data_IF_802549051107
#
_entry.id   IF_802549051107
#
_cell.length_a   1.000
_cell.length_b   1.000
_cell.length_c   1.000
_cell.angle_alpha   90.00
_cell.angle_beta   90.00
_cell.angle_gamma   90.00
#
_symmetry.space_group_name_H-M   'P 1'
#
loop_
_entity.id
_entity.type
_entity.pdbx_description
1 polymer ?
#
# COMPACT_ATOMS: atom_id res chain seq x y z
N UNK A 1 -31.59 -12.37 4.43
CA UNK A 1 -30.91 -13.51 3.92
C UNK A 1 -29.54 -13.36 3.70
N UNK A 2 -28.36 -14.07 4.75
CA UNK A 2 -27.39 -13.59 5.04
C UNK A 2 -26.52 -14.12 3.88
N UNK A 3 -25.67 -12.79 3.44
CA UNK A 3 -24.33 -12.77 2.07
C UNK A 3 -23.99 -13.49 2.72
N UNK A 4 -23.33 -14.78 1.28
CA UNK A 4 -21.84 -15.46 1.77
C UNK A 4 -20.54 -14.57 2.01
N UNK A 5 -20.56 -14.27 3.29
CA UNK A 5 -18.79 -13.89 3.15
C UNK A 5 -17.83 -14.28 2.08
N UNK A 6 -17.29 -13.93 1.10
CA UNK A 6 -16.43 -14.16 0.11
C UNK A 6 -15.11 -14.41 0.88
N UNK A 7 -14.69 -16.00 0.80
CA UNK A 7 -13.32 -15.97 1.86
C UNK A 7 -11.84 -15.48 0.97
N UNK A 8 -11.80 -14.69 1.56
CA UNK A 8 -10.27 -14.46 0.62
C UNK A 8 -9.37 -15.30 0.59
N UNK A 9 -9.02 -16.47 1.85
CA UNK A 9 -8.18 -17.21 1.88
C UNK A 9 -8.80 -18.47 2.15
N UNK A 10 -8.21 -19.65 1.17
CA UNK A 10 -9.19 -20.44 1.93
C UNK A 10 -8.01 -21.77 1.71
N UNK A 11 -8.65 -23.08 2.33
CA UNK A 11 -7.53 -24.59 2.02
C UNK A 11 -8.60 -25.67 1.32
N UNK A 12 -8.32 -25.61 -0.01
CA UNK A 12 -8.65 -26.99 -0.54
C UNK A 12 -8.27 -28.37 0.51
N UNK A 13 -9.06 -28.68 1.28
CA UNK A 13 -9.00 -30.09 1.93
C UNK A 13 -8.69 -31.36 1.03
N UNK A 14 -9.33 -31.64 -0.36
CA UNK A 14 -9.21 -32.54 -1.15
C UNK A 14 -7.63 -32.40 -2.02
N UNK A 15 -6.83 -31.55 -1.49
CA UNK A 15 -5.53 -31.41 -2.19
C UNK A 15 -4.70 -30.93 -1.39
N UNK A 16 -5.24 -30.80 0.29
CA UNK A 16 -3.87 -30.53 1.19
C UNK A 16 -3.58 -32.02 1.76
N UNK A 17 -1.91 -31.78 1.70
CA UNK A 17 -1.25 -32.83 2.24
C UNK A 17 -0.93 -32.65 3.53
N UNK A 18 -1.73 -31.80 4.36
CA UNK A 18 -0.90 -31.75 5.88
C UNK A 18 0.31 -31.58 6.38
N UNK A 19 1.26 -31.09 5.64
CA UNK A 19 2.60 -31.40 5.86
C UNK A 19 2.98 -30.21 6.84
N UNK A 20 2.15 -28.89 7.28
CA UNK A 20 2.03 -28.18 8.00
C UNK A 20 2.90 -27.04 7.79
N UNK A 21 3.65 -26.81 6.42
CA UNK A 21 4.16 -25.79 6.50
C UNK A 21 4.21 -24.49 6.16
N UNK A 22 2.42 -24.30 5.69
CA UNK A 22 1.70 -22.87 6.01
C UNK A 22 1.38 -22.80 7.14
N UNK A 23 1.50 -23.69 8.46
CA UNK A 23 1.67 -23.20 10.04
C UNK A 23 3.24 -22.82 10.38
N UNK A 24 3.44 -23.21 9.57
CA UNK A 24 5.26 -22.80 10.72
C UNK A 24 5.49 -21.57 10.01
N UNK A 25 5.49 -21.36 8.74
CA UNK A 25 5.52 -19.75 8.24
C UNK A 25 4.77 -19.02 7.87
N UNK A 26 3.13 -19.23 9.20
CA UNK A 26 2.48 -18.15 9.30
C UNK A 26 3.07 -17.09 10.53
N UNK A 27 3.50 -16.19 10.26
CA UNK A 27 4.03 -14.66 11.25
C UNK A 27 2.89 -14.09 11.87
N UNK A 28 1.51 -14.72 11.77
CA UNK A 28 0.41 -14.15 12.38
C UNK A 28 -0.68 -15.17 13.27
N UNK A 29 0.30 -16.47 12.85
CA UNK A 29 -0.72 -17.97 13.99
C UNK A 29 -1.69 -18.26 14.02
N UNK A 30 -2.38 -17.70 11.98
CA UNK A 30 -3.47 -16.91 11.31
C UNK A 30 -4.08 -19.57 11.25
N UNK A 31 -3.14 -19.79 11.40
CA UNK A 31 -3.03 -21.08 10.09
C UNK A 31 -3.33 -21.80 11.53
N UNK A 32 -3.72 -23.11 11.63
CA UNK A 32 -4.25 -23.73 12.59
C UNK A 32 -4.35 -25.18 11.97
N UNK A 33 -3.67 -26.54 12.67
CA UNK A 33 -3.55 -27.47 12.40
C UNK A 33 -4.26 -28.41 13.60
N UNK A 34 -5.48 -28.96 13.53
CA UNK A 34 -6.34 -29.85 13.91
C UNK A 34 -5.25 -30.89 14.39
N UNK A 35 -4.76 -31.45 15.68
CA UNK A 35 -3.86 -32.27 15.98
C UNK A 35 -4.17 -34.14 15.85
N UNK A 36 -5.43 -34.32 15.67
CA UNK A 36 -6.06 -35.52 15.56
C UNK A 36 -6.48 -36.08 13.69
N UNK A 37 -6.99 -34.99 13.18
CA UNK A 37 -7.24 -35.09 11.76
C UNK A 37 -5.84 -34.83 10.67
N UNK A 38 -5.44 -33.84 11.65
CA UNK A 38 -4.04 -32.49 10.41
C UNK A 38 -4.82 -31.65 9.81
N UNK A 39 -6.08 -31.60 9.72
CA UNK A 39 -7.27 -30.99 9.14
C UNK A 39 -6.13 -29.55 9.27
N UNK A 40 -6.39 -28.53 8.01
CA UNK A 40 -5.73 -26.96 8.45
C UNK A 40 -6.51 -26.25 8.17
N UNK A 41 -6.43 -25.21 8.98
CA UNK A 41 -7.84 -24.40 8.69
C UNK A 41 -7.21 -22.67 8.66
N UNK A 42 -7.58 -21.52 8.65
CA UNK A 42 -7.04 -20.14 7.88
C UNK A 42 -8.33 -19.60 9.12
N UNK A 43 -7.61 -18.96 10.18
CA UNK A 43 -8.70 -17.83 11.33
C UNK A 43 -8.54 -16.83 10.60
N UNK A 44 -9.89 -16.37 10.11
CA UNK A 44 -9.53 -15.05 9.57
C UNK A 44 -9.63 -14.03 9.94
N UNK A 45 -9.96 -13.47 11.36
CA UNK A 45 -9.55 -12.66 12.34
C UNK A 45 -8.21 -12.37 12.58
N UNK A 46 -7.48 -13.80 12.57
CA UNK A 46 -5.96 -13.48 12.28
C UNK A 46 -5.08 -12.71 11.43
N UNK A 47 -5.45 -13.64 10.45
CA UNK A 47 -4.78 -13.45 9.06
C UNK A 47 -5.07 -12.23 8.55
N UNK A 48 -3.99 -11.67 8.11
CA UNK A 48 -3.55 -10.47 7.44
C UNK A 48 -3.82 -10.48 5.74
N UNK A 49 -3.84 -11.65 5.40
CA UNK A 49 -4.01 -11.84 4.04
C UNK A 49 -2.58 -11.26 3.52
N UNK A 50 -1.42 -11.98 4.17
CA UNK A 50 -0.23 -11.55 3.44
C UNK A 50 0.31 -12.33 2.14
N UNK A 51 -0.30 -13.41 2.17
CA UNK A 51 -0.04 -14.47 1.16
C UNK A 51 1.14 -15.92 1.20
N UNK A 52 1.52 -15.17 2.43
CA UNK A 52 3.02 -16.39 2.54
C UNK A 52 2.45 -17.64 2.95
N UNK A 53 1.59 -18.12 2.98
CA UNK A 53 0.83 -19.79 3.40
C UNK A 53 0.72 -19.91 1.68
N UNK A 54 0.11 -18.96 1.53
CA UNK A 54 -0.33 -19.41 -0.61
C UNK A 54 0.97 -20.08 -1.19
N UNK A 55 1.82 -18.76 -0.71
CA UNK A 55 3.08 -18.62 -1.84
C UNK A 55 3.63 -20.02 -1.43
N UNK A 56 3.74 -20.88 -0.42
CA UNK A 56 4.67 -21.77 0.21
C UNK A 56 4.01 -23.48 0.26
N UNK A 57 2.45 -23.47 -0.09
CA UNK A 57 1.95 -24.85 -0.23
C UNK A 57 2.77 -25.17 -1.25
N UNK A 58 2.95 -26.80 -1.23
CA UNK A 58 3.87 -27.46 -2.14
C UNK A 58 2.82 -28.04 -2.95
N UNK A 59 1.57 -28.25 -2.60
CA UNK A 59 0.20 -29.04 -3.63
C UNK A 59 -0.65 -27.86 -3.83
N UNK A 60 -0.22 -26.83 -3.95
CA UNK A 60 -1.26 -25.09 -4.30
C UNK A 60 -2.43 -25.64 -4.04
N UNK A 61 -3.15 -26.03 -2.77
CA UNK A 61 -4.15 -26.72 -2.01
C UNK A 61 -4.59 -25.09 -1.09
N UNK A 62 -3.76 -23.88 -1.14
CA UNK A 62 -4.18 -23.02 -0.74
C UNK A 62 -4.58 -21.83 -1.70
N UNK A 63 -5.98 -21.74 -2.02
CA UNK A 63 -6.65 -20.48 -2.52
C UNK A 63 -6.37 -19.08 -1.80
N UNK A 64 -6.52 -18.25 -2.88
CA UNK A 64 -6.50 -16.66 -2.48
C UNK A 64 -6.94 -15.60 -3.56
N UNK A 65 -7.78 -15.00 -3.48
CA UNK A 65 -8.94 -14.26 -4.35
C UNK A 65 -8.03 -13.39 -5.08
N UNK A 66 -6.86 -12.33 -4.22
CA UNK A 66 -5.94 -11.53 -5.18
C UNK A 66 -5.04 -12.14 -5.17
N UNK A 67 -4.17 -11.74 -6.43
CA UNK A 67 -3.04 -11.55 -6.44
C UNK A 67 -2.40 -13.43 -6.20
N UNK A 68 -3.43 -14.14 -7.02
CA UNK A 68 -3.43 -16.00 -7.21
C UNK A 68 -2.16 -16.15 -8.60
N UNK A 69 -1.98 -16.97 -8.49
CA UNK A 69 -0.51 -17.33 -9.73
C UNK A 69 -1.15 -17.30 -11.13
N UNK A 70 -2.02 -17.41 -11.30
CA UNK A 70 -2.84 -16.99 -12.99
C UNK A 70 -2.79 -15.77 -13.09
N UNK A 71 -3.44 -15.03 -12.29
CA UNK A 71 -3.28 -13.75 -12.18
C UNK A 71 -2.39 -12.75 -12.48
N UNK A 72 -1.11 -13.43 -11.54
CA UNK A 72 -0.08 -12.70 -11.99
C UNK A 72 0.71 -13.09 -13.29
N UNK A 73 0.69 -14.32 -13.41
CA UNK A 73 1.05 -14.77 -14.73
C UNK A 73 0.10 -13.79 -15.98
N UNK A 74 -0.66 -13.82 -15.99
CA UNK A 74 -1.34 -12.94 -17.08
C UNK A 74 -1.48 -11.37 -17.23
N UNK A 75 -1.13 -10.96 -15.89
CA UNK A 75 -1.01 -9.64 -15.94
C UNK A 75 0.60 -9.67 -16.58
N UNK A 76 1.85 -10.75 -16.22
CA UNK A 76 2.86 -10.17 -17.13
C UNK A 76 2.57 -10.16 -18.42
N UNK A 77 1.80 -11.26 -18.74
CA UNK A 77 1.81 -11.45 -20.56
C UNK A 77 1.11 -10.43 -21.24
N UNK A 78 -0.26 -9.76 -20.61
CA UNK A 78 -0.72 -8.77 -21.18
C UNK A 78 0.49 -7.46 -20.82
N UNK A 79 1.31 -7.34 -20.12
CA UNK A 79 2.04 -6.17 -20.36
C UNK A 79 2.56 -6.36 -20.95
N UNK A 80 3.87 -7.30 -21.20
CA UNK A 80 4.57 -7.78 -22.25
C UNK A 80 3.74 -7.32 -23.77
N UNK A 81 2.42 -7.19 -24.09
CA UNK A 81 2.13 -6.80 -25.49
C UNK A 81 2.01 -5.31 -25.22
N UNK A 82 2.39 -4.25 -23.90
CA UNK A 82 2.15 -2.94 -24.38
C UNK A 82 3.48 -3.00 -24.11
N UNK A 83 4.38 -2.93 -23.29
CA UNK A 83 5.73 -2.43 -23.04
C UNK A 83 6.54 -3.69 -23.87
N UNK A 84 7.53 -3.27 -24.66
CA UNK A 84 8.68 -3.78 -25.05
C UNK A 84 9.63 -3.38 -24.15
N UNK A 85 10.29 -4.70 -23.25
CA UNK A 85 11.02 -5.09 -22.42
C UNK A 85 10.84 -6.33 -21.90
N UNK A 86 12.21 -6.61 -21.70
CA UNK A 86 12.75 -8.13 -21.23
C UNK A 86 12.66 -8.12 -19.72
N UNK A 87 12.05 -6.98 -19.05
CA UNK A 87 12.79 -6.95 -17.28
C UNK A 87 11.57 -6.56 -16.74
N UNK A 88 11.32 -7.35 -15.83
CA UNK A 88 10.31 -7.39 -14.72
C UNK A 88 10.71 -6.90 -13.42
N UNK A 89 9.61 -5.92 -13.05
CA UNK A 89 10.34 -5.49 -11.44
C UNK A 89 9.30 -5.77 -10.69
N UNK A 90 9.23 -6.34 -9.49
CA UNK A 90 8.40 -6.80 -8.58
C UNK A 90 8.58 -5.68 -7.31
N UNK A 91 7.15 -5.46 -6.92
CA UNK A 91 7.93 -4.40 -5.40
C UNK A 91 6.37 -4.50 -4.89
N UNK A 92 7.24 -4.61 -3.36
CA UNK A 92 6.50 -4.31 -2.62
C UNK A 92 5.61 -2.78 -2.53
N UNK A 93 4.49 -2.92 -1.66
CA UNK A 93 3.62 -2.04 -1.28
C UNK A 93 4.55 -0.77 -0.29
N UNK A 94 5.23 -1.88 0.90
CA UNK A 94 5.75 -1.46 1.97
C UNK A 94 6.63 -0.69 1.70
N UNK A 95 7.58 -1.08 0.06
CA UNK A 95 8.60 0.12 0.08
C UNK A 95 8.39 0.89 -0.83
N UNK A 96 7.51 0.30 -1.85
CA UNK A 96 6.58 1.41 -3.35
C UNK A 96 7.08 2.23 -3.60
N UNK A 97 8.38 2.67 -3.84
CA UNK A 97 9.22 3.21 -4.98
C UNK A 97 8.49 4.41 -5.98
N UNK A 98 8.56 5.42 -5.74
CA UNK A 98 8.18 6.18 -6.97
C UNK A 98 8.76 5.58 -8.26
N UNK A 99 8.44 5.95 -9.40
CA UNK A 99 8.87 5.38 -10.96
C UNK A 99 10.24 5.92 -10.61
N UNK A 100 10.90 7.92 -10.60
CA UNK A 100 12.21 7.87 -10.28
C UNK A 100 12.94 7.42 -9.49
N UNK A 101 12.48 6.67 -7.72
CA UNK A 101 13.17 6.08 -7.30
C UNK A 101 13.33 4.72 -7.60
N UNK A 102 12.40 3.91 -8.55
CA UNK A 102 12.53 2.90 -9.50
C UNK A 102 13.75 3.19 -10.19
N UNK A 103 13.81 3.76 -11.35
CA UNK A 103 15.04 4.17 -12.23
C UNK A 103 16.26 4.42 -11.01
N UNK A 104 16.28 4.97 -10.59
CA UNK A 104 17.71 5.28 -9.44
C UNK A 104 17.80 4.03 -8.94
N UNK A 105 17.38 3.09 -8.39
CA UNK A 105 17.50 1.90 -7.55
C UNK A 105 18.21 0.89 -9.22
N UNK A 106 17.31 0.75 -10.10
CA UNK A 106 17.82 0.10 -11.36
C UNK A 106 18.92 0.52 -11.72
N UNK A 107 19.36 1.71 -11.76
CA UNK A 107 20.84 1.93 -12.31
C UNK A 107 21.75 1.67 -10.91
N UNK A 108 21.86 1.89 -10.15
CA UNK A 108 22.24 1.44 -8.94
C UNK A 108 23.12 -0.28 -8.83
N UNK A 109 21.51 -0.92 -9.17
CA UNK A 109 21.95 -2.27 -9.88
C UNK A 109 22.66 -2.92 -11.01
N UNK A 110 23.05 -1.42 -11.92
CA UNK A 110 23.51 -2.32 -13.38
C UNK A 110 22.55 -1.98 -14.41
N UNK A 111 21.56 -1.80 -13.95
CA UNK A 111 20.34 -1.66 -15.41
C UNK A 111 19.69 -0.37 -15.20
N UNK A 112 20.66 0.05 -15.82
CA UNK A 112 20.33 1.85 -17.04
C UNK A 112 18.79 1.49 -17.86
N UNK A 113 18.22 0.96 -17.63
CA UNK A 113 16.90 0.74 -18.19
C UNK A 113 15.17 1.84 -18.14
N UNK A 114 15.60 2.58 -18.98
CA UNK A 114 13.87 3.36 -18.49
C UNK A 114 12.43 2.72 -19.13
N UNK A 115 12.62 0.88 -19.46
CA UNK A 115 11.67 0.56 -19.73
C UNK A 115 11.49 -0.89 -19.41
N UNK A 116 10.67 -0.70 -18.25
CA UNK A 116 10.71 -2.11 -17.39
C UNK A 116 8.72 -2.69 -17.02
N UNK A 117 8.69 -3.46 -16.53
CA UNK A 117 7.12 -3.90 -16.29
C UNK A 117 7.01 -4.16 -14.93
N UNK A 118 6.34 -3.26 -14.09
CA UNK A 118 5.77 -2.95 -12.76
C UNK A 118 4.97 -3.96 -12.62
N UNK A 119 5.20 -4.53 -11.54
CA UNK A 119 5.00 -5.69 -11.04
C UNK A 119 4.56 -4.96 -9.09
N UNK A 120 3.35 -4.43 -9.01
CA UNK A 120 3.13 -4.05 -7.47
C UNK A 120 1.97 -4.90 -6.08
N UNK A 121 2.80 -5.40 -5.78
CA UNK A 121 2.27 -6.55 -4.73
C UNK A 121 2.05 -5.90 -3.18
N UNK A 122 1.22 -6.38 -2.34
CA UNK A 122 0.93 -6.02 -1.17
C UNK A 122 2.46 -6.31 0.00
N UNK A 123 2.99 -7.65 -0.89
CA UNK A 123 4.45 -8.14 -0.23
C UNK A 123 4.88 -9.02 -1.22
N UNK A 124 6.45 -9.49 -1.45
CA UNK A 124 7.25 -10.13 -1.85
C UNK A 124 6.69 -11.16 -1.67
N UNK A 125 6.29 -11.34 -0.40
CA UNK A 125 6.57 -12.91 0.60
C UNK A 125 5.23 -14.04 -0.33
N UNK A 126 4.54 -13.04 -1.27
CA UNK A 126 3.32 -14.41 -1.69
C UNK A 126 3.73 -14.53 -2.74
N UNK A 127 4.80 -14.10 -3.48
CA UNK A 127 5.37 -14.64 -4.83
C UNK A 127 5.60 -15.81 -4.97
N UNK A 128 5.28 -17.11 -5.52
CA UNK A 128 5.67 -18.18 -5.89
C UNK A 128 6.44 -18.51 -6.38
N UNK A 129 7.73 -19.46 -5.89
CA UNK A 129 8.81 -19.72 -6.70
C UNK A 129 8.35 -19.90 -8.39
N UNK A 130 7.89 -20.87 -9.04
CA UNK A 130 7.16 -21.37 -9.89
C UNK A 130 6.89 -19.73 -10.75
N UNK A 131 6.51 -19.12 -10.10
CA UNK A 131 5.78 -18.00 -10.79
C UNK A 131 7.14 -17.42 -11.89
N UNK A 132 8.33 -17.07 -10.82
CA UNK A 132 9.54 -16.84 -11.30
C UNK A 132 10.12 -17.43 -12.73
N UNK A 133 10.13 -18.54 -12.43
CA UNK A 133 10.68 -19.42 -13.32
C UNK A 133 9.82 -19.66 -14.71
N UNK A 134 8.08 -19.27 -14.34
CA UNK A 134 7.31 -19.25 -15.55
C UNK A 134 7.75 -17.71 -16.33
N UNK A 135 7.51 -16.46 -15.94
CA UNK A 135 7.83 -15.21 -16.45
C UNK A 135 9.57 -15.49 -16.98
N UNK A 136 10.09 -15.92 -16.83
CA UNK A 136 11.27 -16.84 -17.55
C UNK A 136 11.02 -17.46 -18.78
N UNK A 137 10.18 -18.56 -18.38
CA UNK A 137 9.96 -19.19 -19.78
C UNK A 137 9.30 -18.34 -20.83
N UNK A 138 8.61 -17.36 -20.71
CA UNK A 138 7.42 -16.50 -20.92
C UNK A 138 8.32 -15.60 -21.58
N UNK A 139 10.02 -15.32 -21.72
CA UNK A 139 10.85 -14.53 -22.68
C UNK A 139 11.16 -13.28 -21.61
N UNK A 140 11.27 -13.34 -20.24
CA UNK A 140 11.85 -12.35 -19.28
C UNK A 140 12.96 -12.62 -18.99
N UNK A 141 14.06 -11.74 -19.18
CA UNK A 141 15.39 -12.07 -19.08
C UNK A 141 16.07 -12.01 -17.65
N UNK A 142 14.91 -10.74 -17.13
CA UNK A 142 15.72 -10.01 -15.55
C UNK A 142 14.31 -9.74 -14.84
N UNK A 143 14.64 -9.98 -14.10
CA UNK A 143 13.65 -10.27 -12.60
C UNK A 143 14.16 -9.57 -11.45
N UNK A 144 14.40 -8.12 -10.94
CA UNK A 144 14.43 -7.46 -10.02
C UNK A 144 12.82 -7.08 -9.14
N UNK A 145 13.65 -7.39 -7.73
CA UNK A 145 12.60 -7.85 -7.05
C UNK A 145 12.80 -6.76 -5.62
N UNK A 146 12.27 -5.63 -5.86
CA UNK A 146 12.52 -4.12 -4.77
C UNK A 146 11.60 -5.29 -3.67
N UNK A 147 12.15 -5.57 -2.54
CA UNK A 147 12.19 -5.76 -1.19
C UNK A 147 11.84 -4.75 -0.10
N UNK A 148 11.51 -4.89 0.80
CA UNK A 148 11.60 -4.38 2.14
C UNK A 148 12.64 -4.25 2.76
N UNK A 149 13.36 -3.75 3.17
CA UNK A 149 14.39 -4.00 4.63
C UNK A 149 13.61 -4.83 5.61
N UNK A 150 14.23 -5.50 5.97
CA UNK A 150 14.26 -6.79 7.09
C UNK A 150 14.01 -6.55 8.17
N UNK A 151 14.13 -5.90 8.48
CA UNK A 151 13.65 -4.99 10.35
C UNK A 151 12.20 -3.95 9.66
N UNK A 152 12.02 -3.74 8.07
CA UNK A 152 11.18 -2.81 8.19
C UNK A 152 9.85 -3.61 7.19
N UNK A 153 10.04 -5.08 7.18
CA UNK A 153 9.01 -5.65 6.67
C UNK A 153 7.59 -5.49 7.49
N UNK A 154 6.97 -4.64 6.66
CA UNK A 154 5.21 -4.97 6.47
C UNK A 154 4.63 -6.14 7.43
N UNK A 155 4.84 -7.29 6.94
CA UNK A 155 4.29 -8.13 6.97
C UNK A 155 5.13 -9.38 7.97
N UNK A 156 6.14 -9.09 8.86
CA UNK A 156 6.73 -9.33 9.63
C UNK A 156 8.27 -10.16 8.79
N UNK A 157 7.88 -11.03 8.82
CA UNK A 157 8.86 -12.29 8.07
C UNK A 157 8.85 -12.20 6.31
N UNK A 158 7.79 -11.60 5.74
CA UNK A 158 7.67 -11.36 4.16
C UNK A 158 9.01 -11.42 3.42
N UNK A 159 9.51 -10.42 3.87
CA UNK A 159 10.79 -10.07 2.85
C UNK A 159 12.02 -11.28 3.28
N UNK A 160 12.21 -11.58 4.29
CA UNK A 160 12.60 -13.04 4.91
C UNK A 160 12.94 -13.77 4.08
N UNK A 161 11.66 -14.07 3.98
CA UNK A 161 10.89 -15.63 3.23
C UNK A 161 11.33 -15.49 1.94
N UNK A 162 10.97 -14.89 1.45
CA UNK A 162 10.99 -14.37 -0.21
C UNK A 162 12.70 -13.79 -0.74
N UNK A 163 13.56 -13.47 0.06
CA UNK A 163 14.90 -13.22 -0.20
C UNK A 163 15.55 -14.56 -0.25
N UNK A 164 15.61 -15.74 0.65
CA UNK A 164 15.48 -17.40 0.97
C UNK A 164 15.51 -17.58 -0.05
N UNK A 165 14.39 -17.78 -0.32
CA UNK A 165 13.44 -18.48 -1.66
C UNK A 165 14.53 -18.05 -3.21
N UNK A 166 14.31 -16.63 -3.41
CA UNK A 166 14.91 -16.04 -4.20
C UNK A 166 16.14 -16.89 -4.75
N UNK A 167 16.97 -16.65 -3.46
CA UNK A 167 18.64 -16.91 -3.16
C UNK A 167 18.48 -18.42 -3.75
N UNK A 168 17.61 -19.23 -3.33
CA UNK A 168 17.95 -20.23 -3.93
C UNK A 168 17.26 -20.96 -5.27
N UNK A 169 16.34 -20.14 -5.44
CA UNK A 169 16.10 -20.02 -7.27
C UNK A 169 16.90 -19.95 -7.91
N UNK A 170 18.10 -18.85 -7.56
CA UNK A 170 18.63 -18.37 -8.67
C UNK A 170 20.03 -19.72 -8.42
N UNK A 171 20.40 -20.21 -7.37
CA UNK A 171 21.27 -21.62 -7.06
C UNK A 171 20.29 -22.53 -8.39
N UNK A 172 19.46 -22.51 -8.43
CA UNK A 172 18.66 -23.96 -9.59
C UNK A 172 19.06 -23.19 -10.81
N UNK A 173 18.78 -21.95 -10.96
CA UNK A 173 18.73 -20.81 -12.37
C UNK A 173 20.30 -21.26 -13.21
N UNK A 174 21.48 -20.85 -12.34
CA UNK A 174 22.64 -21.04 -12.42
C UNK A 174 22.80 -22.55 -13.23
N UNK A 175 22.54 -23.70 -12.31
CA UNK A 175 22.72 -24.81 -12.90
C UNK A 175 22.00 -25.59 -14.13
N UNK A 176 21.03 -24.41 -14.46
CA UNK A 176 20.41 -24.52 -15.57
C UNK A 176 21.11 -23.60 -16.83
N UNK A 177 22.23 -23.15 -16.31
CA UNK A 177 22.79 -22.16 -17.46
C UNK A 177 22.13 -20.93 -17.27
N UNK A 178 21.30 -20.12 -16.52
CA UNK A 178 21.28 -19.07 -16.56
C UNK A 178 22.15 -17.89 -15.82
N UNK A 179 22.32 -16.96 -16.10
CA UNK A 179 23.36 -15.98 -15.30
C UNK A 179 23.16 -15.58 -13.97
N UNK A 180 23.71 -15.65 -13.06
CA UNK A 180 23.59 -15.54 -11.81
C UNK A 180 22.70 -13.86 -11.35
N UNK A 181 22.73 -13.06 -12.44
CA UNK A 181 21.37 -11.77 -12.39
C UNK A 181 20.45 -11.56 -12.78
N UNK A 182 20.44 -12.91 -13.61
CA UNK A 182 18.85 -12.87 -14.34
C UNK A 182 17.84 -12.96 -12.82
N UNK A 183 18.33 -12.82 -11.56
CA UNK A 183 17.09 -12.34 -10.54
C UNK A 183 18.14 -12.16 -9.15
N UNK A 184 17.29 -10.67 -9.46
CA UNK A 184 18.06 -9.83 -8.27
C UNK A 184 17.07 -9.38 -7.21
N UNK A 185 17.63 -9.14 -5.87
CA UNK A 185 16.91 -9.13 -4.91
C UNK A 185 17.33 -7.57 -4.14
N UNK A 186 17.04 -6.37 -4.50
CA UNK A 186 17.14 -4.96 -4.03
C UNK A 186 16.62 -4.76 -2.81
N UNK A 187 17.19 -4.41 -1.27
CA UNK A 187 16.28 -4.10 -0.33
C UNK A 187 16.58 -2.46 -0.07
N UNK A 188 14.75 -2.18 -0.13
CA UNK A 188 14.94 -0.50 -0.21
C UNK A 188 13.54 -0.50 0.82
N UNK A 189 12.95 0.75 1.57
CA UNK A 189 12.15 0.99 2.46
C UNK A 189 12.17 2.86 2.45
N UNK A 190 10.92 3.28 2.02
CA UNK A 190 10.80 4.68 2.34
C UNK A 190 11.01 5.12 3.46
N UNK A 191 11.99 6.21 3.41
CA UNK A 191 11.83 7.30 4.41
C UNK A 191 11.50 8.63 3.99
N UNK A 192 11.76 9.51 5.35
CA UNK A 192 12.02 10.60 5.40
C UNK A 192 13.19 11.13 4.95
N UNK A 193 12.97 12.51 3.78
CA UNK A 193 13.82 13.89 3.39
C UNK A 193 13.65 14.71 4.16
N UNK A 194 15.13 15.15 4.61
CA UNK A 194 15.21 16.09 5.57
C UNK A 194 15.93 17.18 5.30
N UNK A 195 15.41 18.06 4.88
CA UNK A 195 16.46 19.92 4.95
C UNK A 195 16.39 20.46 5.75
N UNK A 196 17.36 20.33 7.06
CA UNK A 196 17.84 20.95 7.82
C UNK A 196 17.99 22.71 7.28
N UNK A 197 18.27 22.96 6.69
CA UNK A 197 17.94 24.62 6.09
C UNK A 197 16.76 25.13 6.54
N UNK A 198 15.67 24.41 6.19
CA UNK A 198 14.55 24.74 6.49
C UNK A 198 13.58 24.35 7.96
N UNK A 199 14.56 23.73 8.72
CA UNK A 199 14.41 23.67 10.14
C UNK A 199 14.42 24.15 11.21
N UNK A 200 13.33 24.79 11.85
CA UNK A 200 13.88 25.73 12.95
C UNK A 200 14.45 24.80 14.87
N UNK A 201 13.95 23.77 14.32
CA UNK A 201 14.76 22.76 15.39
C UNK A 201 13.50 23.15 16.59
N UNK A 202 12.26 23.24 16.56
CA UNK A 202 11.06 23.07 17.10
C UNK A 202 10.83 21.69 17.47
N UNK A 203 11.47 20.56 17.37
CA UNK A 203 11.20 19.38 18.26
C UNK A 203 10.07 18.69 18.40
N UNK A 204 8.84 19.13 17.59
CA UNK A 204 7.56 18.55 16.99
C UNK A 204 7.67 17.48 16.69
N UNK A 205 8.84 16.87 15.60
CA UNK A 205 8.86 15.69 14.78
C UNK A 205 9.41 14.71 15.99
N UNK A 206 10.38 15.54 16.74
CA UNK A 206 10.87 14.24 17.75
C UNK A 206 9.60 13.84 18.61
N UNK A 207 8.80 14.47 19.26
CA UNK A 207 8.21 14.21 20.17
C UNK A 207 6.69 13.24 19.36
N UNK A 208 6.47 13.44 17.61
CA UNK A 208 5.38 12.40 17.33
C UNK A 208 5.80 11.32 16.89
N UNK A 209 7.22 11.43 16.88
CA UNK A 209 8.22 9.94 15.73
C UNK A 209 7.72 8.23 16.92
N UNK A 210 6.81 7.68 16.81
CA UNK A 210 6.18 6.59 17.56
C UNK A 210 7.37 5.83 17.61
N UNK A 211 8.03 5.86 16.66
CA UNK A 211 9.45 4.65 16.46
C UNK A 211 10.56 5.00 17.09
N UNK A 212 10.80 6.35 17.68
CA UNK A 212 11.76 6.99 18.41
C UNK A 212 12.83 7.09 17.21
N UNK A 213 12.35 7.79 16.17
CA UNK A 213 13.80 7.87 14.77
C UNK A 213 14.54 9.41 14.93
N UNK A 214 13.89 9.83 16.02
CA UNK A 214 14.27 11.48 15.79
C UNK A 214 14.72 11.87 16.97
N UNK A 215 16.19 12.46 17.45
CA UNK A 215 16.60 12.92 18.49
C UNK A 215 16.89 14.44 18.39
N UNK A 216 16.47 15.04 19.76
CA UNK A 216 16.46 15.97 19.72
C UNK A 216 18.18 16.12 19.58
N UNK A 217 19.01 17.09 19.23
CA UNK A 217 20.35 17.84 18.99
C UNK A 217 20.04 18.89 19.96
N UNK A 218 21.31 19.37 20.67
CA UNK A 218 21.77 20.85 21.72
C UNK A 218 22.00 21.54 20.88
N UNK A 219 21.49 22.83 20.93
CA UNK A 219 21.66 24.00 19.99
C UNK A 219 21.71 23.38 18.44
N UNK A 220 20.87 22.58 17.78
CA UNK A 220 21.31 22.21 16.92
C UNK A 220 19.73 21.22 16.21
N UNK A 221 19.65 21.66 14.98
CA UNK A 221 17.91 20.46 14.53
C UNK A 221 18.48 19.49 14.58
N UNK A 222 16.90 18.69 14.66
CA UNK A 222 16.98 17.16 14.82
C UNK A 222 18.13 16.37 14.23
N UNK A 223 18.11 15.13 14.69
CA UNK A 223 18.95 14.26 14.27
C UNK A 223 17.89 12.71 13.70
N UNK A 224 18.09 12.42 12.99
CA UNK A 224 17.25 11.32 12.65
C UNK A 224 18.02 10.03 12.07
N UNK A 225 17.42 8.69 12.92
CA UNK A 225 18.04 7.70 12.72
C UNK A 225 17.36 6.61 11.82
N UNK A 226 17.53 6.62 10.41
CA UNK A 226 17.18 5.78 9.74
C UNK A 226 16.72 4.27 9.52
N UNK A 227 17.66 3.71 10.23
CA UNK A 227 17.55 2.52 10.78
C UNK A 227 16.13 2.14 11.62
N UNK A 228 15.64 2.94 12.23
CA UNK A 228 14.32 3.03 12.70
C UNK A 228 13.22 3.93 12.41
N UNK A 229 13.40 4.87 11.32
CA UNK A 229 12.22 5.88 10.39
C UNK A 229 11.60 4.66 9.09
N UNK A 230 10.36 4.14 10.34
CA UNK A 230 9.77 3.26 9.37
C UNK A 230 8.81 4.31 8.10
N UNK A 231 9.11 5.31 7.69
CA UNK A 231 8.63 5.89 7.20
C UNK A 231 7.06 6.25 6.57
N UNK A 232 6.22 6.69 8.27
CA UNK A 232 4.88 6.66 8.69
C UNK A 232 4.53 8.12 8.32
N UNK A 233 5.75 9.13 7.95
CA UNK A 233 5.26 10.36 7.76
C UNK A 233 4.15 11.07 9.14
N UNK A 234 4.54 10.91 9.59
CA UNK A 234 3.64 10.97 11.85
C UNK A 234 4.69 12.68 11.67
N UNK A 235 5.92 12.85 11.28
CA UNK A 235 6.93 14.17 11.47
C UNK A 235 6.96 14.91 10.59
N UNK A 236 6.25 14.36 9.37
CA UNK A 236 6.07 15.46 8.17
C UNK A 236 4.73 16.39 8.45
N UNK A 237 3.69 15.27 8.90
CA UNK A 237 2.56 16.41 9.14
C UNK A 237 2.97 17.86 10.37
N UNK A 238 3.61 17.12 11.59
CA UNK A 238 3.73 18.14 12.15
C UNK A 238 4.65 19.29 12.11
N UNK A 239 5.61 19.52 10.83
CA UNK A 239 6.13 19.98 10.67
C UNK A 239 5.82 21.45 9.65
N UNK A 240 5.67 22.65 10.61
CA UNK A 240 5.25 23.80 9.95
C UNK A 240 5.83 24.26 8.58
N UNK A 241 7.35 24.04 8.61
CA UNK A 241 8.36 24.58 7.68
C UNK A 241 8.15 23.35 6.75
N UNK A 242 7.90 22.33 6.53
CA UNK A 242 8.22 21.28 5.83
C UNK A 242 9.34 21.11 5.39
N UNK A 243 10.12 20.88 6.36
CA UNK A 243 11.34 20.86 6.59
C UNK A 243 12.18 18.95 6.13
N UNK A 244 11.21 18.13 7.13
CA UNK A 244 10.81 17.08 6.92
C UNK A 244 9.78 16.38 6.02
N UNK A 245 9.95 16.01 5.10
CA UNK A 245 8.87 14.93 4.21
C UNK A 245 8.77 13.86 4.01
N UNK A 246 8.07 13.35 3.04
CA UNK A 246 8.11 11.66 2.94
C UNK A 246 7.84 11.47 1.21
N UNK A 247 9.60 10.99 1.19
CA UNK A 247 9.74 11.15 -0.51
C UNK A 247 8.45 10.86 -1.62
N UNK A 248 7.95 11.36 -2.07
CA UNK A 248 6.89 11.11 -3.45
C UNK A 248 4.98 11.73 -2.62
N UNK A 249 5.73 12.26 -1.19
CA UNK A 249 4.47 12.24 -0.85
C UNK A 249 4.61 13.61 -0.37
N UNK A 250 5.50 14.71 -0.70
CA UNK A 250 5.51 16.38 -0.13
C UNK A 250 4.05 16.58 -0.63
N UNK A 251 3.73 17.61 0.39
CA UNK A 251 2.87 18.27 0.39
C UNK A 251 2.26 18.96 -0.49
N UNK A 252 3.08 19.54 -1.55
CA UNK A 252 2.19 20.73 -2.84
C UNK A 252 2.12 19.75 -4.05
N UNK A 253 3.33 18.21 -3.58
CA UNK A 253 3.01 17.65 -5.12
C UNK A 253 1.57 16.68 -5.06
N UNK A 254 1.40 16.58 -3.57
CA UNK A 254 -0.18 15.77 -3.44
C UNK A 254 -1.25 16.49 -3.74
N UNK A 255 -0.67 17.80 -3.22
CA UNK A 255 -2.13 18.92 -3.48
C UNK A 255 -2.47 19.42 -4.78
N UNK A 256 -1.63 19.22 -5.31
CA UNK A 256 -1.56 19.22 -7.24
C UNK A 256 -2.09 17.75 -7.65
N UNK A 257 -1.31 16.85 -7.37
CA UNK A 257 -1.97 15.91 -7.89
C UNK A 257 -3.25 15.68 -8.13
N UNK A 258 -3.95 15.48 -6.68
CA UNK A 258 -5.56 15.64 -6.78
C UNK A 258 -6.33 16.94 -7.21
N UNK A 259 -6.13 17.78 -7.38
CA UNK A 259 -6.43 19.06 -7.96
C UNK A 259 -6.81 19.00 -9.35
N UNK A 260 -5.70 18.80 -10.33
CA UNK A 260 -5.42 18.42 -11.42
C UNK A 260 -6.43 17.27 -11.67
N UNK A 261 -6.55 16.19 -11.35
CA UNK A 261 -7.68 15.00 -11.38
C UNK A 261 -9.42 15.36 -11.19
N UNK A 262 -9.37 16.36 -10.12
CA UNK A 262 -10.70 17.63 -10.29
C UNK A 262 -10.93 18.23 -11.28
N UNK A 263 -10.05 18.90 -12.01
CA UNK A 263 -10.30 19.47 -13.00
C UNK A 263 -10.60 18.90 -14.09
N UNK A 264 -9.85 18.03 -14.43
CA UNK A 264 -10.43 16.81 -15.45
C UNK A 264 -11.95 16.29 -15.34
N UNK A 265 -12.15 15.85 -14.47
CA UNK A 265 -13.00 15.17 -14.42
C UNK A 265 -14.91 16.40 -14.10
N UNK A 266 -14.01 17.51 -13.82
CA UNK A 266 -15.09 18.66 -14.03
C UNK A 266 -15.35 18.71 -15.53
N UNK A 267 -14.23 19.00 -16.03
CA UNK A 267 -14.27 19.28 -17.57
C UNK A 267 -14.91 18.61 -18.25
N UNK A 268 -15.17 17.42 -18.13
CA UNK A 268 -15.78 16.32 -18.46
C UNK A 268 -17.28 16.05 -18.22
N UNK A 269 -18.44 17.46 -17.77
CA UNK A 269 -19.23 17.23 -17.13
C UNK A 269 -19.81 16.49 -15.55
N UNK A 270 -18.57 15.79 -14.73
CA UNK A 270 -18.78 14.57 -14.01
C UNK A 270 -19.27 15.55 -13.13
N UNK A 271 -20.44 14.76 -12.43
CA UNK A 271 -21.04 14.84 -10.72
C UNK A 271 -21.59 13.85 -10.14
N UNK A 272 -21.48 13.75 -8.74
CA UNK A 272 -20.36 14.42 -8.11
C UNK A 272 -19.13 14.02 -8.51
N UNK A 273 -18.07 14.39 -7.89
CA UNK A 273 -16.39 14.54 -7.70
C UNK A 273 -16.13 13.85 -6.32
N UNK A 274 -15.79 12.46 -6.16
CA UNK A 274 -15.19 12.18 -5.26
C UNK A 274 -13.88 12.11 -4.73
N UNK A 275 -13.34 12.61 -3.74
CA UNK A 275 -11.72 12.08 -3.67
C UNK A 275 -11.71 10.57 -2.63
N UNK A 276 -11.00 10.21 -2.63
CA UNK A 276 -10.88 8.82 -1.70
C UNK A 276 -9.23 8.67 -1.52
N UNK A 277 -8.83 9.14 -0.14
CA UNK A 277 -7.90 8.76 0.25
C UNK A 277 -8.03 7.66 1.11
N UNK A 278 -6.83 6.55 0.15
CA UNK A 278 -6.97 5.11 0.67
C UNK A 278 -5.48 4.79 0.94
N UNK A 279 -5.93 3.88 2.36
CA UNK A 279 -3.91 4.03 2.81
C UNK A 279 -3.75 2.40 2.12
N UNK A 280 -2.20 2.34 1.55
CA UNK A 280 -2.00 1.42 0.67
C UNK A 280 -2.14 -0.24 1.33
N UNK A 281 -3.07 -0.44 2.38
CA UNK A 281 -3.28 -1.93 3.06
C UNK A 281 -4.51 -2.02 3.16
N UNK A 282 -5.05 -1.31 3.08
CA UNK A 282 -6.76 -1.25 3.62
C UNK A 282 -7.45 -1.82 2.49
N UNK A 283 -7.33 -1.51 1.07
CA UNK A 283 -8.25 -1.77 0.05
C UNK A 283 -7.29 -2.20 -1.11
N UNK A 284 -7.04 -3.17 -1.53
CA UNK A 284 -6.11 -3.54 -2.68
C UNK A 284 -7.11 -3.51 -3.95
N UNK A 285 -7.91 -4.04 -4.31
CA UNK A 285 -8.90 -3.86 -5.40
C UNK A 285 -8.84 -2.76 -6.01
N UNK A 286 -8.78 -1.50 -4.85
CA UNK A 286 -9.27 -0.08 -5.50
C UNK A 286 -7.97 0.71 -5.75
N UNK A 287 -6.68 0.13 -5.64
CA UNK A 287 -5.53 0.78 -5.78
C UNK A 287 -5.04 0.03 -6.78
N UNK A 288 -4.80 -1.05 -7.43
CA UNK A 288 -4.57 -2.02 -8.33
C UNK A 288 -5.27 -1.67 -9.54
N UNK A 289 -6.48 -1.42 -9.05
CA UNK A 289 -7.23 -0.87 -10.60
C UNK A 289 -8.33 0.45 -10.12
N UNK A 290 -7.72 1.48 -10.20
CA UNK A 290 -8.78 2.83 -9.83
C UNK A 290 -9.59 3.30 -11.08
N UNK A 291 -8.68 3.14 -12.33
CA UNK A 291 -9.82 3.17 -13.47
C UNK A 291 -10.72 2.52 -13.36
N UNK A 292 -11.12 1.22 -13.22
CA UNK A 292 -12.10 0.55 -13.30
C UNK A 292 -13.39 0.57 -11.75
N UNK A 293 -12.83 0.95 -10.92
CA UNK A 293 -13.47 0.46 -9.69
C UNK A 293 -13.77 2.27 -9.20
N UNK A 294 -13.03 3.05 -8.87
CA UNK A 294 -13.20 4.26 -8.59
C UNK A 294 -13.40 5.55 -10.51
N UNK A 295 -12.69 5.75 -11.24
CA UNK A 295 -12.45 6.81 -11.92
C UNK A 295 -14.02 6.92 -12.90
N UNK A 296 -14.34 5.54 -13.21
CA UNK A 296 -15.73 4.74 -13.93
C UNK A 296 -17.22 5.72 -12.64
N UNK A 297 -17.02 5.43 -11.92
CA UNK A 297 -17.76 5.73 -10.57
C UNK A 297 -18.10 7.67 -10.64
N UNK A 298 -16.95 8.60 -10.74
CA UNK A 298 -16.46 9.83 -10.53
C UNK A 298 -15.71 10.23 -9.16
N UNK A 299 -15.01 9.01 -9.06
CA UNK A 299 -14.33 8.92 -8.07
C UNK A 299 -12.57 8.84 -7.98
N UNK A 300 -11.86 9.53 -7.50
CA UNK A 300 -10.27 9.59 -7.67
C UNK A 300 -9.70 9.21 -6.36
N UNK A 301 -8.70 8.44 -6.30
CA UNK A 301 -7.96 7.85 -5.38
C UNK A 301 -6.44 8.65 -5.58
N UNK A 302 -6.30 8.86 -3.46
CA UNK A 302 -5.20 9.23 -3.44
C UNK A 302 -4.98 8.26 -2.67
N UNK A 303 -3.62 7.25 -3.24
CA UNK A 303 -2.62 6.55 -2.10
C UNK A 303 -2.15 6.83 -1.22
N UNK A 304 -2.37 6.78 0.03
CA UNK A 304 -1.26 7.19 1.38
C UNK A 304 -0.70 5.90 2.09
N UNK A 305 0.44 6.16 2.04
CA UNK A 305 1.30 5.29 2.46
C UNK A 305 1.02 4.76 4.31
N UNK A 306 0.25 5.87 4.87
CA UNK A 306 -0.08 5.61 6.22
C UNK A 306 -1.43 6.52 6.43
N UNK A 307 -2.24 6.28 7.08
CA UNK A 307 -3.11 7.25 7.59
C UNK A 307 -2.61 8.28 8.44
N UNK A 308 -1.52 7.78 9.28
CA UNK A 308 -0.60 8.57 9.83
C UNK A 308 -0.19 9.78 9.33
N UNK A 309 0.13 9.21 7.66
CA UNK A 309 0.45 10.88 7.14
C UNK A 309 -1.02 11.57 6.63
N UNK A 310 -2.41 11.12 6.49
CA UNK A 310 -3.38 12.08 6.70
C UNK A 310 -3.36 13.30 7.06
N UNK A 311 -3.16 14.36 6.40
CA UNK A 311 -3.33 15.76 7.02
C UNK A 311 -4.87 16.46 6.51
N UNK A 312 -5.09 16.42 8.27
CA UNK A 312 -6.74 17.26 7.96
C UNK A 312 -6.84 18.43 6.66
N UNK A 313 -5.70 19.06 6.31
CA UNK A 313 -5.77 20.28 5.70
C UNK A 313 -5.84 19.61 4.62
N UNK A 314 -5.16 18.56 3.97
CA UNK A 314 -5.61 17.73 2.83
C UNK A 314 -7.12 17.84 2.43
N UNK A 315 -7.43 17.18 3.41
CA UNK A 315 -9.43 16.67 3.66
C UNK A 315 -10.46 18.38 3.07
N UNK A 316 -9.63 19.33 3.76
CA UNK A 316 -10.34 20.61 3.98
C UNK A 316 -10.39 21.09 2.43
N UNK A 317 -8.89 21.08 1.52
CA UNK A 317 -8.48 21.58 0.71
C UNK A 317 -9.20 20.98 -0.81
N UNK A 318 -9.26 19.72 -0.51
CA UNK A 318 -10.07 18.91 -1.57
C UNK A 318 -11.72 19.70 -1.44
N UNK A 319 -12.11 20.04 -0.35
CA UNK A 319 -13.88 20.31 -0.21
C UNK A 319 -13.58 21.86 -0.88
N UNK A 320 -12.70 22.67 -0.49
CA UNK A 320 -12.04 23.74 -1.30
C UNK A 320 -12.05 23.48 -2.36
N UNK A 321 -10.67 23.22 -3.05
CA UNK A 321 -10.94 22.79 -4.84
C UNK A 321 -11.58 22.14 -5.46
N UNK A 322 -12.86 21.49 -5.13
CA UNK A 322 -13.82 21.63 -6.30
C UNK A 322 -14.25 20.30 -5.71
N UNK A 323 -13.60 18.82 -4.94
CA UNK A 323 -14.39 17.58 -4.63
C UNK A 323 -15.42 17.66 -4.09
N UNK A 324 -16.55 16.99 -4.64
CA UNK A 324 -17.89 17.21 -3.65
C UNK A 324 -18.24 16.67 -2.58
N UNK A 325 -17.36 15.44 -2.35
CA UNK A 325 -17.14 14.65 -1.24
C UNK A 325 -15.91 14.04 -0.81
N UNK A 326 -15.10 14.12 0.29
CA UNK A 326 -14.04 13.42 0.24
C UNK A 326 -14.48 12.06 1.15
N UNK A 327 -13.46 11.04 0.92
CA UNK A 327 -13.52 9.92 1.94
C UNK A 327 -12.12 9.57 2.31
N UNK A 328 -12.20 9.06 3.53
CA UNK A 328 -10.80 8.27 3.70
C UNK A 328 -11.06 7.06 4.30
N UNK A 329 -10.59 5.91 3.65
CA UNK A 329 -10.34 4.69 3.88
C UNK A 329 -8.49 4.08 4.31
N UNK A 330 -9.37 3.58 5.45
CA UNK A 330 -8.04 3.19 6.13
C UNK A 330 -8.37 1.79 7.17
N UNK A 331 -7.52 1.24 7.34
CA UNK A 331 -7.24 -0.04 7.88
C UNK A 331 -8.15 0.12 9.73
N UNK A 332 -8.82 -1.51 9.74
CA UNK A 332 -8.95 -1.12 11.42
C UNK A 332 -7.76 -1.57 12.40
N UNK A 333 -8.04 -1.63 13.24
CA UNK A 333 -6.91 -1.20 14.40
C UNK A 333 -5.79 -2.94 14.25
N UNK A 334 -6.76 -4.22 13.93
CA UNK A 334 -6.13 -5.76 14.20
C UNK A 334 -5.21 -5.48 12.41
N UNK A 335 -5.76 -4.88 11.35
CA UNK A 335 -5.19 -5.05 10.04
C UNK A 335 -4.31 -3.68 10.25
N UNK A 336 -4.04 -3.01 10.75
CA UNK A 336 -2.94 -1.75 10.49
C UNK A 336 -1.50 -2.25 10.60
N UNK A 337 -0.96 -1.96 9.66
CA UNK A 337 0.69 -2.18 9.67
C UNK A 337 1.71 -1.43 10.05
N UNK A 338 1.49 -0.42 10.82
CA UNK A 338 1.79 0.53 11.46
C UNK A 338 0.90 0.98 12.38
N UNK A 339 1.18 0.05 13.90
CA UNK A 339 0.39 0.20 14.79
C UNK A 339 0.77 1.03 15.96
N UNK A 340 1.77 1.82 15.74
CA UNK A 340 2.66 2.43 17.00
C UNK A 340 1.99 3.77 16.56
N UNK A 341 1.21 4.88 17.18
CA UNK A 341 1.27 6.08 16.60
C UNK A 341 -0.07 6.71 15.95
N UNK A 342 -1.01 5.26 16.05
CA UNK A 342 -2.44 5.09 15.83
C UNK A 342 -3.20 5.99 16.07
N UNK A 343 -3.11 6.33 17.65
CA UNK A 343 -3.88 7.25 18.44
C UNK A 343 -3.54 8.61 17.57
N UNK A 344 -2.69 9.33 17.47
CA UNK A 344 -2.06 10.58 16.78
C UNK A 344 -2.99 10.87 15.50
N UNK A 345 -3.03 9.84 14.56
CA UNK A 345 -4.57 9.73 13.94
C UNK A 345 -5.88 9.84 13.75
N UNK A 346 -5.90 8.99 15.03
CA UNK A 346 -7.30 9.21 15.49
C UNK A 346 -8.05 10.83 15.88
N UNK A 347 -6.43 11.07 16.64
CA UNK A 347 -6.96 12.48 17.32
C UNK A 347 -7.08 13.21 15.88
N UNK A 348 -6.01 13.68 15.32
CA UNK A 348 -6.40 14.23 14.18
C UNK A 348 -7.88 14.28 13.35
N UNK A 349 -8.44 13.36 13.16
CA UNK A 349 -9.33 13.33 12.43
C UNK A 349 -10.67 13.94 13.12
N UNK A 350 -10.28 13.95 14.69
CA UNK A 350 -11.56 13.71 15.69
C UNK A 350 -11.39 15.33 15.70
N UNK A 351 -10.33 16.35 15.36
CA UNK A 351 -10.47 17.83 14.98
C UNK A 351 -10.64 18.23 13.87
N UNK A 352 -10.50 17.17 13.15
CA UNK A 352 -11.20 17.36 11.14
C UNK A 352 -12.80 17.74 11.52
N UNK A 353 -13.25 16.56 12.22
CA UNK A 353 -14.34 16.56 12.11
C UNK A 353 -15.16 17.47 13.07
N UNK A 354 -14.54 17.70 13.73
CA UNK A 354 -15.35 19.21 14.66
C UNK A 354 -15.21 20.18 13.59
N UNK A 355 -14.02 20.72 13.34
CA UNK A 355 -13.60 21.56 12.38
C UNK A 355 -14.76 21.81 11.02
N UNK A 356 -14.96 20.56 10.53
CA UNK A 356 -15.75 20.51 9.30
C UNK A 356 -17.61 20.39 9.72
N UNK A 357 -17.92 20.11 11.04
CA UNK A 357 -19.39 20.20 11.86
C UNK A 357 -19.54 22.07 11.96
N UNK A 358 -18.09 22.51 12.37
CA UNK A 358 -18.38 24.05 12.73
C UNK A 358 -18.51 24.81 11.04
N UNK A 359 -17.86 24.12 10.00
CA UNK A 359 -17.87 24.75 8.36
C UNK A 359 -19.15 24.19 7.89
N UNK A 360 -19.88 23.59 8.53
CA UNK A 360 -21.17 22.98 7.73
C UNK A 360 -21.12 21.85 6.72
N UNK A 361 -19.41 20.88 6.80
CA UNK A 361 -19.04 20.36 5.43
C UNK A 361 -19.07 19.20 5.88
N UNK A 362 -19.21 18.28 7.30
CA UNK A 362 -19.13 17.27 7.82
C UNK A 362 -20.21 16.16 7.12
N UNK A 363 -20.79 16.42 6.55
CA UNK A 363 -21.64 15.51 5.68
C UNK A 363 -21.48 14.95 4.17
N UNK A 364 -19.92 16.02 4.49
CA UNK A 364 -19.32 15.48 2.67
C UNK A 364 -17.82 14.71 3.11
N UNK A 365 -17.75 14.50 4.26
CA UNK A 365 -16.56 13.48 4.78
C UNK A 365 -17.22 12.64 5.17
N UNK A 366 -16.58 11.36 4.90
CA UNK A 366 -16.63 9.74 5.01
C UNK A 366 -15.24 9.56 5.48
N UNK A 367 -15.27 8.83 7.29
CA UNK A 367 -14.43 7.63 7.45
C UNK A 367 -14.52 6.73 7.63
N UNK A 368 -13.80 5.62 6.52
CA UNK A 368 -14.26 4.58 6.25
C UNK A 368 -13.29 3.21 6.94
N UNK A 369 -13.48 2.36 7.64
CA UNK A 369 -12.25 1.23 8.24
C UNK A 369 -12.88 0.20 7.18
N UNK A 370 -11.69 0.00 6.32
CA UNK A 370 -11.58 -1.54 5.62
C UNK A 370 -10.97 -2.32 5.93
N UNK A 371 -10.79 -3.87 5.39
CA UNK A 371 -9.78 -5.07 5.80
C UNK A 371 -9.84 -5.45 4.11
N UNK A 372 -9.13 -5.86 3.55
CA UNK A 372 -8.81 -6.84 2.41
C UNK A 372 -9.06 -8.04 2.48
N UNK A 373 -9.64 -8.83 4.05
CA UNK A 373 -10.25 -9.43 4.10
C UNK A 373 -11.73 -9.72 3.63
N UNK A 374 -12.21 -8.32 3.22
CA UNK A 374 -13.78 -8.16 3.32
C UNK A 374 -14.13 -7.74 2.16
N UNK A 375 -13.69 -8.59 1.08
CA UNK A 375 -13.73 -8.00 -0.89
C UNK A 375 -15.20 -7.83 -0.74
N UNK A 376 -15.47 -6.50 -1.72
CA UNK A 376 -16.61 -6.19 -1.86
C UNK A 376 -16.81 -5.01 -0.67
N UNK A 377 -16.59 -4.90 -0.01
CA UNK A 377 -16.82 -4.03 1.37
C UNK A 377 -16.51 -2.90 0.70
N UNK A 378 -15.76 -2.07 0.27
CA UNK A 378 -14.99 -0.92 -0.16
C UNK A 378 -16.22 -0.48 -1.31
N UNK A 379 -16.53 -1.25 -2.20
CA UNK A 379 -17.14 -0.80 -3.43
C UNK A 379 -18.93 -0.28 -3.24
N UNK A 380 -19.58 -1.31 -2.28
CA UNK A 380 -20.77 -0.94 -1.61
C UNK A 380 -20.61 0.46 -1.13
N UNK A 381 -19.82 0.77 -0.31
CA UNK A 381 -19.43 1.68 0.88
C UNK A 381 -18.93 3.12 0.20
N UNK A 382 -18.73 2.90 -1.37
CA UNK A 382 -18.16 4.28 -1.63
C UNK A 382 -19.60 4.62 -2.71
N UNK A 383 -20.51 3.69 -3.41
CA UNK A 383 -21.11 3.86 -4.21
C UNK A 383 -22.26 4.30 -3.23
N UNK A 384 -22.61 3.43 -1.95
CA UNK A 384 -23.56 4.68 -0.43
C UNK A 384 -23.30 6.09 -0.51
N UNK A 385 -21.80 6.28 -0.09
CA UNK A 385 -21.30 7.78 -0.52
C UNK A 385 -21.74 8.25 -1.58
N UNK A 386 -21.34 8.23 -2.98
CA UNK A 386 -21.35 8.86 -3.77
C UNK A 386 -23.40 9.15 -3.86
N UNK A 387 -24.57 8.49 -3.80
CA UNK A 387 -25.52 8.59 -3.82
C UNK A 387 -25.64 9.29 -2.72
N UNK A 388 -24.79 9.53 -1.26
CA UNK A 388 -25.35 10.44 -0.52
C UNK A 388 -24.95 11.48 -0.54
N UNK A 389 -23.36 12.29 -1.74
CA UNK A 389 -23.28 13.47 -1.66
C UNK A 389 -24.03 14.08 -2.78
N UNK A 390 -24.13 12.69 -4.00
CA UNK A 390 -25.61 13.36 -5.24
C UNK A 390 -26.79 14.10 -4.63
N UNK A 391 -27.27 13.36 -3.05
CA UNK A 391 -28.47 14.02 -2.57
C UNK A 391 -28.56 15.43 -2.19
N UNK A 392 -27.07 15.62 -1.53
CA UNK A 392 -26.82 16.98 -1.12
C UNK A 392 -26.74 18.08 -2.16
N UNK A 393 -27.38 19.50 -1.46
CA UNK A 393 -26.98 20.63 -2.77
C UNK A 393 -25.37 20.58 -2.88
N UNK A 394 -25.19 21.29 -4.36
CA UNK A 394 -23.48 21.80 -4.28
C UNK A 394 -23.07 22.57 -3.14
N UNK A 395 -21.57 22.21 -3.11
CA UNK A 395 -21.26 23.38 -1.74
C UNK A 395 -20.89 24.20 -2.38
N UNK A 396 -21.66 25.24 -1.21
CA UNK A 396 -21.32 26.55 -1.20
C UNK A 396 -20.03 26.60 -1.02
N UNK A 397 -19.06 27.42 -1.54
CA UNK A 397 -17.79 27.92 -1.75
C UNK A 397 -17.52 28.75 -0.72
N UNK A 398 -16.92 28.25 0.22
CA UNK A 398 -16.19 29.34 1.27
C UNK A 398 -15.58 30.62 0.59
N UNK A 399 -16.66 31.48 0.58
CA UNK A 399 -15.74 32.85 -0.44
C UNK A 399 -14.83 32.97 0.61
N UNK A 400 -13.52 32.74 0.09
CA UNK A 400 -12.14 33.88 0.60
C UNK A 400 -13.09 35.63 0.86
N UNK A 401 -13.43 35.90 1.74
CA UNK A 401 -13.32 37.18 1.89
C UNK A 401 -11.82 37.76 2.32
N UNK A 402 -11.78 38.37 0.83
CA UNK A 402 -10.93 39.06 0.57
C UNK A 402 -9.62 39.45 1.54
#
# INVERSE_FOLDING_TARGET
>A
MGGEQTVVVNVNQDYCSRCSICYSVCPYEAVRRDPETGKVEIDMQKCQVCGICYSACPVFAIEILYYDYNSLVGYVEEMRKKIDTETLVLMCRGNSPSTREVEEILTEQGLSLKNYIPLRLPCSGRVPTEFIFKVLSLGIKNVVSIQCEDLFCRFKEGTKINTRRLFLSRKVLEEFGFDRDTVRVVKYSRKVVYDTLKCVGCDKCVFICPYAAIEAEHFATPRILYDYCMGCGACALVCPHHAIQLKGFEFENVLKRYCDSAIRLKAEGRSPVILVFCCQWSEFSALDNPEAILFKRNAVTLEIPCFKALDPVHVVNALMNGFDGVMAVVCSAEDCKLQEGRDTAERNMTVLRDFLKKAGLLERFELFEASPRNFGSFERKLEAFIQKISALPPAKSLKREA
#
